data_IF_696835355815
#
_entry.id   IF_696835355815
#
_cell.length_a   1.000
_cell.length_b   1.000
_cell.length_c   1.000
_cell.angle_alpha   90.00
_cell.angle_beta   90.00
_cell.angle_gamma   90.00
#
_symmetry.space_group_name_H-M   'P 1'
#
loop_
_entity.id
_entity.type
_entity.pdbx_description
1 polymer ?
#
# COMPACT_ATOMS: atom_id res chain seq x y z
N UNK A 1 15.94 -3.23 -61.30
CA UNK A 1 15.06 -2.41 -60.05
C UNK A 1 14.20 -3.91 -59.37
N UNK A 2 14.77 -4.40 -58.56
CA UNK A 2 14.16 -5.07 -57.07
C UNK A 2 14.52 -4.30 -56.17
N UNK A 3 13.54 -3.75 -55.32
CA UNK A 3 13.65 -2.90 -54.37
C UNK A 3 13.88 -3.93 -52.98
N UNK A 4 14.63 -3.41 -52.43
CA UNK A 4 15.66 -4.04 -51.43
C UNK A 4 15.62 -3.15 -50.14
N UNK A 5 14.06 -2.69 -49.74
CA UNK A 5 13.87 -1.35 -49.16
C UNK A 5 13.59 -2.04 -47.71
N UNK A 6 13.89 -1.99 -46.75
CA UNK A 6 12.51 -2.04 -45.97
C UNK A 6 12.67 -3.17 -44.71
N UNK A 7 13.35 -4.25 -44.56
CA UNK A 7 13.42 -4.34 -43.05
C UNK A 7 14.01 -3.69 -41.91
N UNK A 8 13.45 -2.50 -41.65
CA UNK A 8 14.25 -1.32 -40.53
C UNK A 8 12.60 -1.28 -40.10
N UNK A 9 12.46 -1.20 -38.78
CA UNK A 9 11.25 -0.36 -38.01
C UNK A 9 10.01 -1.67 -37.80
N UNK A 10 10.76 -2.33 -36.67
CA UNK A 10 9.25 -3.56 -36.13
C UNK A 10 9.73 -3.85 -34.41
N UNK A 11 10.79 -3.77 -34.47
CA UNK A 11 11.35 -3.86 -33.00
C UNK A 11 11.75 -3.07 -31.86
N UNK A 12 10.80 -2.11 -32.18
CA UNK A 12 10.81 -0.82 -31.18
C UNK A 12 9.77 -0.47 -30.51
N UNK A 13 8.88 -1.29 -30.15
CA UNK A 13 7.38 -1.27 -29.68
C UNK A 13 7.22 -2.08 -28.61
N UNK A 14 8.55 -2.27 -28.29
CA UNK A 14 8.42 -3.07 -26.83
C UNK A 14 9.00 -1.62 -25.33
N UNK A 15 9.34 -0.87 -25.94
CA UNK A 15 9.08 -0.33 -24.22
C UNK A 15 7.72 0.62 -24.09
N UNK A 16 7.47 -1.27 -23.58
CA UNK A 16 5.90 -0.54 -22.78
C UNK A 16 6.41 0.08 -21.36
N UNK A 17 6.86 1.16 -21.45
CA UNK A 17 7.19 2.12 -20.06
C UNK A 17 6.23 1.15 -19.22
N UNK A 18 6.96 0.95 -18.11
CA UNK A 18 6.84 0.10 -16.56
C UNK A 18 6.60 1.79 -16.43
N UNK A 19 5.50 3.12 -15.98
CA UNK A 19 4.82 4.17 -15.61
C UNK A 19 5.12 3.32 -14.26
N UNK A 20 6.35 3.71 -13.71
CA UNK A 20 6.84 3.91 -12.56
C UNK A 20 5.88 4.43 -12.27
N UNK A 21 4.53 4.22 -11.66
CA UNK A 21 3.49 4.67 -10.82
C UNK A 21 4.37 5.64 -9.64
N UNK A 22 4.60 6.93 -9.01
CA UNK A 22 4.86 7.36 -8.09
C UNK A 22 3.99 6.71 -7.59
N UNK A 23 4.83 6.25 -6.32
CA UNK A 23 3.82 5.26 -5.31
C UNK A 23 3.99 6.45 -4.02
N UNK A 24 2.74 6.26 -3.37
CA UNK A 24 2.17 6.93 -2.44
C UNK A 24 1.31 6.14 -1.75
N UNK A 25 1.15 6.72 -0.39
CA UNK A 25 0.31 6.05 0.60
C UNK A 25 -0.99 7.01 1.28
N UNK A 26 -1.82 5.93 2.12
CA UNK A 26 -2.72 6.70 3.20
C UNK A 26 -1.99 7.16 4.31
N UNK A 27 -1.10 6.76 4.39
CA UNK A 27 -0.36 6.39 6.21
C UNK A 27 0.66 7.00 6.16
N UNK A 28 1.38 7.90 7.31
CA UNK A 28 2.05 8.08 7.70
C UNK A 28 3.47 7.64 8.27
N UNK A 29 3.02 6.51 8.80
CA UNK A 29 3.68 5.41 9.52
C UNK A 29 2.69 4.58 9.19
N UNK A 30 3.66 3.05 9.58
CA UNK A 30 3.25 1.31 9.43
C UNK A 30 4.07 0.75 10.46
N UNK A 31 3.28 -0.21 11.13
CA UNK A 31 3.81 -0.63 12.17
C UNK A 31 2.97 -2.42 12.53
N UNK A 32 4.35 -3.14 11.73
CA UNK A 32 3.44 -4.66 11.86
C UNK A 32 4.29 -5.48 13.46
N UNK A 33 3.16 -6.18 13.67
CA UNK A 33 3.34 -6.95 14.93
C UNK A 33 2.78 -8.10 15.13
N UNK A 34 2.96 -9.13 16.25
CA UNK A 34 2.40 -10.35 16.38
C UNK A 34 1.60 -10.10 17.95
N UNK A 35 0.26 -10.47 17.74
CA UNK A 35 -0.48 -10.41 19.00
C UNK A 35 -1.48 -9.47 19.62
N UNK A 36 -2.27 -8.65 19.00
CA UNK A 36 -3.77 -8.77 19.48
C UNK A 36 -4.65 -8.60 18.12
N UNK A 37 -5.48 -9.56 17.91
CA UNK A 37 -5.78 -10.79 19.13
C UNK A 37 -5.62 -11.70 18.87
N UNK A 38 -4.89 -12.33 18.07
CA UNK A 38 -3.71 -13.88 18.07
C UNK A 38 -2.85 -13.86 16.25
N UNK A 39 -3.20 -12.99 15.55
CA UNK A 39 -2.18 -12.67 14.87
C UNK A 39 -1.34 -11.70 14.25
N UNK A 40 -0.88 -11.66 13.14
CA UNK A 40 -0.48 -10.24 12.94
C UNK A 40 -1.93 -9.59 12.87
N UNK A 41 -0.81 -7.69 13.10
CA UNK A 41 -1.14 -6.90 12.46
C UNK A 41 -1.14 -5.50 12.44
N UNK A 42 -1.36 -4.56 11.37
CA UNK A 42 -1.35 -3.19 10.90
C UNK A 42 -1.45 -2.41 12.19
N UNK A 43 -0.65 -1.36 12.77
CA UNK A 43 -0.92 -0.49 13.30
C UNK A 43 -0.46 0.71 12.16
N UNK A 44 -1.48 1.57 12.02
CA UNK A 44 -1.79 2.96 10.98
C UNK A 44 -1.49 4.19 11.42
N UNK A 45 -0.86 5.34 11.02
CA UNK A 45 -0.70 6.43 11.14
C UNK A 45 -1.48 7.49 9.84
N UNK A 46 -2.03 8.66 10.93
CA UNK A 46 -2.34 9.82 9.63
C UNK A 46 -2.71 10.88 10.73
N UNK A 47 -1.94 11.75 11.00
CA UNK A 47 -2.68 12.60 12.45
C UNK A 47 -3.15 13.73 11.21
N UNK A 48 -3.91 13.82 10.08
CA UNK A 48 -4.44 14.62 9.39
C UNK A 48 -6.05 14.29 9.51
N UNK A 49 -5.86 12.89 9.97
CA UNK A 49 -7.70 11.93 9.76
C UNK A 49 -7.59 11.22 11.27
N UNK A 50 -6.67 10.25 11.70
CA UNK A 50 -6.77 9.45 12.59
C UNK A 50 -6.39 10.54 13.93
N UNK A 51 -7.14 10.54 15.17
CA UNK A 51 -6.44 10.53 16.71
C UNK A 51 -5.18 10.60 17.12
N UNK A 52 -4.50 11.43 16.65
CA UNK A 52 -3.14 11.37 16.79
C UNK A 52 -2.65 10.25 18.51
N UNK A 53 -3.34 10.88 19.61
CA UNK A 53 -3.31 10.21 20.71
C UNK A 53 -3.88 8.98 21.23
N UNK A 54 -4.40 7.85 19.60
CA UNK A 54 -4.99 6.39 19.98
C UNK A 54 -4.30 5.80 18.86
N UNK A 55 -4.07 4.70 18.92
CA UNK A 55 -3.43 4.01 18.32
C UNK A 55 -5.01 3.46 17.57
N UNK A 56 -4.32 3.36 16.09
CA UNK A 56 -5.23 3.00 14.84
C UNK A 56 -4.57 1.38 14.64
N UNK A 57 -5.53 0.47 14.16
CA UNK A 57 -5.22 -0.72 13.79
C UNK A 57 -5.63 -1.09 12.16
N UNK A 58 -5.46 -1.64 10.92
CA UNK A 58 -5.77 -1.67 10.08
C UNK A 58 -6.87 -2.64 10.13
N UNK A 59 -8.14 -2.92 9.34
CA UNK A 59 -8.98 -3.97 9.25
C UNK A 59 -9.26 -3.76 8.19
N UNK A 60 -9.25 -2.85 7.02
CA UNK A 60 -9.58 -3.09 5.83
C UNK A 60 -9.50 -2.32 4.71
N UNK A 61 -8.75 -2.30 3.68
CA UNK A 61 -8.61 -1.05 2.54
C UNK A 61 -9.52 -1.79 1.19
N UNK A 62 -10.91 -0.69 1.28
CA UNK A 62 -11.38 -0.68 -0.39
C UNK A 62 -12.35 -2.34 -0.11
N UNK A 63 -12.29 -2.46 1.39
CA UNK A 63 -13.26 -3.99 1.66
C UNK A 63 -12.79 -5.01 2.51
N UNK A 64 -11.07 -5.11 1.29
CA UNK A 64 -10.29 -5.85 1.37
C UNK A 64 -9.94 -5.79 2.67
N UNK A 65 -10.15 -7.24 3.61
CA UNK A 65 -9.28 -7.69 5.10
C UNK A 65 -7.90 -7.84 4.79
N UNK A 66 -7.39 -6.85 5.87
CA UNK A 66 -5.75 -6.89 6.00
C UNK A 66 -5.61 -8.58 6.12
N UNK A 67 -5.91 -9.16 6.91
CA UNK A 67 -4.82 -10.33 6.67
C UNK A 67 -5.08 -11.14 5.70
N UNK A 68 -5.31 -11.58 4.44
CA UNK A 68 -5.70 -11.34 3.25
C UNK A 68 -4.71 -10.86 2.08
N UNK A 69 -5.10 -9.31 2.65
CA UNK A 69 -3.63 -8.34 2.10
C UNK A 69 -2.37 -9.06 2.56
N UNK A 70 -1.88 -9.51 3.87
CA UNK A 70 -1.01 -10.15 4.44
C UNK A 70 -0.78 -11.37 3.51
N UNK A 71 -1.39 -12.12 3.63
CA UNK A 71 -1.11 -13.26 2.78
C UNK A 71 -0.95 -13.28 1.56
N UNK A 72 -1.65 -12.54 0.66
CA UNK A 72 -1.34 -12.66 -0.62
C UNK A 72 -0.06 -11.93 -0.64
N UNK A 73 -0.05 -10.73 -0.34
CA UNK A 73 1.71 -10.16 -0.19
C UNK A 73 2.48 -10.61 -0.04
N UNK A 74 2.44 -11.52 1.20
CA UNK A 74 3.61 -12.60 1.74
C UNK A 74 3.87 -14.18 0.42
N UNK A 75 2.65 -14.16 0.01
CA UNK A 75 2.65 -15.34 -1.05
C UNK A 75 3.53 -14.95 -2.05
N UNK A 76 3.68 -13.30 -2.67
CA UNK A 76 4.41 -12.43 -3.45
C UNK A 76 5.22 -12.58 -3.29
N UNK A 77 5.76 -11.57 -2.38
CA UNK A 77 7.17 -11.04 -2.00
C UNK A 77 7.66 -11.81 -0.86
N UNK A 78 7.74 -12.77 0.04
CA UNK A 78 7.93 -13.63 0.89
C UNK A 78 8.69 -12.58 2.14
N UNK A 79 9.26 -12.59 2.52
CA UNK A 79 9.81 -11.73 3.36
C UNK A 79 9.74 -10.15 3.43
N UNK A 80 9.83 -9.79 2.49
CA UNK A 80 9.64 -8.51 1.76
C UNK A 80 8.30 -7.53 1.56
N UNK A 81 7.53 -8.69 2.38
CA UNK A 81 6.15 -7.89 2.12
C UNK A 81 5.57 -6.76 2.88
N UNK A 82 6.61 -6.64 4.04
CA UNK A 82 6.22 -5.35 4.74
C UNK A 82 6.81 -3.85 4.20
N UNK A 83 7.82 -4.24 3.54
CA UNK A 83 8.48 -3.15 2.58
C UNK A 83 7.39 -3.01 1.42
N UNK A 84 7.35 -3.84 0.99
CA UNK A 84 6.24 -3.76 -0.52
C UNK A 84 4.51 -2.78 0.48
N UNK A 85 4.27 -3.39 1.31
CA UNK A 85 2.96 -2.80 1.78
C UNK A 85 3.22 -1.34 2.57
N UNK A 86 4.55 -1.07 3.12
CA UNK A 86 4.49 0.23 3.31
C UNK A 86 5.11 1.17 2.82
N UNK A 87 6.33 0.92 1.40
CA UNK A 87 6.89 1.68 0.61
C UNK A 87 6.68 1.57 -0.78
N UNK A 88 5.59 0.30 -1.17
CA UNK A 88 5.47 -0.02 -2.28
C UNK A 88 3.95 -0.33 -2.80
N UNK A 89 2.67 1.10 -1.78
CA UNK A 89 1.49 0.55 -1.28
C UNK A 89 0.96 0.39 -2.83
N UNK A 90 0.35 0.96 -3.80
CA UNK A 90 0.09 1.14 -4.70
C UNK A 90 0.39 -0.24 -5.65
N UNK A 91 1.68 -0.48 -5.43
CA UNK A 91 1.92 -1.74 -6.40
C UNK A 91 1.23 -2.82 -5.70
N UNK A 92 1.57 -3.15 -4.32
CA UNK A 92 1.63 -4.21 -3.43
C UNK A 92 0.15 -4.20 -3.80
N UNK A 93 -0.91 -3.35 -3.47
CA UNK A 93 -2.56 -3.04 -3.63
C UNK A 93 -2.94 -3.68 -5.12
N UNK A 94 -2.59 -3.11 -5.95
CA UNK A 94 -2.96 -3.59 -7.48
C UNK A 94 -2.52 -5.19 -7.79
N UNK A 95 -1.46 -5.55 -7.21
CA UNK A 95 -0.53 -7.07 -7.23
C UNK A 95 -1.33 -8.05 -6.59
N UNK A 96 -2.45 -7.34 -5.55
CA UNK A 96 -3.14 -8.34 -4.75
C UNK A 96 -4.62 -8.02 -5.62
N UNK A 97 -5.28 -7.50 -6.57
CA UNK A 97 -5.90 -7.26 -6.96
C UNK A 97 -7.15 -6.22 -6.62
N UNK A 98 -6.24 -5.27 -5.37
CA UNK A 98 -7.26 -4.12 -4.65
C UNK A 98 -7.09 -2.76 -5.53
N UNK A 99 -7.80 -2.34 -5.98
CA UNK A 99 -7.82 -0.94 -6.97
C UNK A 99 -7.72 0.13 -6.18
N UNK A 100 -6.86 0.57 -6.05
CA UNK A 100 -6.43 2.21 -5.31
C UNK A 100 -6.19 2.81 -6.65
N UNK A 101 -6.87 3.77 -6.12
CA UNK A 101 -6.71 5.32 -7.33
C UNK A 101 -6.21 6.89 -6.36
N UNK A 102 -6.62 7.64 -6.26
CA UNK A 102 -5.99 8.78 -5.47
C UNK A 102 -6.70 8.57 -4.35
N UNK A 103 -7.70 7.75 -3.82
CA UNK A 103 -8.44 7.67 -2.43
C UNK A 103 -8.33 5.99 -2.36
N UNK A 104 -8.76 5.64 -1.13
CA UNK A 104 -9.25 4.75 -0.62
C UNK A 104 -10.18 4.44 1.54
N UNK A 105 -11.24 3.88 0.90
CA UNK A 105 -11.89 3.61 1.77
C UNK A 105 -11.29 2.74 3.05
N UNK A 106 -11.11 3.25 4.19
CA UNK A 106 -10.45 2.45 5.45
C UNK A 106 -11.50 1.92 6.15
N UNK A 107 -11.08 0.66 6.90
CA UNK A 107 -12.09 0.21 7.82
C UNK A 107 -10.90 0.37 9.45
N UNK A 108 -11.02 1.34 10.50
CA UNK A 108 -10.04 1.24 11.44
C UNK A 108 -10.64 0.64 12.58
N UNK A 109 -10.29 -0.14 13.38
CA UNK A 109 -9.81 -0.37 14.78
C UNK A 109 -9.01 0.80 15.38
N UNK A 110 -9.77 1.43 16.31
CA UNK A 110 -8.93 2.21 17.31
C UNK A 110 -9.38 1.90 18.79
N UNK A 111 -8.20 1.77 19.55
CA UNK A 111 -7.58 1.03 20.99
C UNK A 111 -7.21 2.61 21.50
N UNK A 112 -8.45 2.80 22.80
CA UNK A 112 -8.28 4.01 23.98
C UNK A 112 -8.42 3.35 25.00
N UNK A 113 -8.42 2.54 26.15
CA UNK A 113 -8.60 2.32 26.90
C UNK A 113 -10.18 1.33 26.68
N UNK A 114 -10.73 1.48 25.23
CA UNK A 114 -11.58 1.14 24.90
C UNK A 114 -11.97 0.62 23.19
N UNK A 115 -12.57 -0.40 22.88
CA UNK A 115 -12.83 -0.63 21.81
C UNK A 115 -14.05 0.08 20.83
N UNK A 116 -13.09 0.64 19.61
CA UNK A 116 -14.30 1.02 18.26
C UNK A 116 -13.83 0.71 17.22
N UNK A 117 -15.09 0.07 16.24
CA UNK A 117 -14.50 0.18 14.51
C UNK A 117 -15.04 1.04 14.27
N UNK A 118 -14.78 1.89 13.19
CA UNK A 118 -15.14 3.34 12.21
C UNK A 118 -14.67 2.75 11.09
N UNK A 119 -15.48 3.07 10.24
CA UNK A 119 -15.19 3.52 8.62
C UNK A 119 -14.61 5.12 8.09
N UNK A 120 -13.35 5.19 7.42
CA UNK A 120 -13.15 6.48 6.77
C UNK A 120 -13.36 6.36 4.91
N UNK A 121 -14.16 7.38 4.76
CA UNK A 121 -14.14 7.45 3.22
C UNK A 121 -13.39 8.32 2.45
N UNK A 122 -12.45 8.07 1.36
CA UNK A 122 -12.19 8.94 0.67
C UNK A 122 -10.73 9.76 1.20
N UNK A 123 -10.03 8.30 1.58
CA UNK A 123 -9.04 8.80 2.59
C UNK A 123 -7.73 9.18 1.49
N UNK A 124 -6.89 10.19 1.50
CA UNK A 124 -6.22 10.62 0.44
C UNK A 124 -5.25 9.52 0.36
N UNK A 125 -4.39 9.25 -0.73
CA UNK A 125 -2.80 8.59 -1.10
C UNK A 125 -2.12 9.27 -1.95
N UNK A 126 -1.46 9.86 -0.66
CA UNK A 126 -0.16 11.05 -1.35
C UNK A 126 0.87 10.74 -1.56
N UNK A 127 1.92 11.39 -2.12
CA UNK A 127 3.57 11.23 -2.02
C UNK A 127 4.22 11.69 -0.68
N UNK A 128 3.47 12.53 -0.25
CA UNK A 128 4.33 13.54 0.98
C UNK A 128 3.87 12.41 2.25
N UNK A 129 2.66 11.52 2.15
CA UNK A 129 2.39 10.21 3.40
C UNK A 129 3.55 9.17 3.04
N UNK A 130 4.01 8.86 2.33
CA UNK A 130 4.98 7.56 1.92
C UNK A 130 6.53 8.40 2.21
N UNK A 131 6.42 9.69 1.88
CA UNK A 131 7.62 10.42 2.57
C UNK A 131 7.90 10.37 3.73
N UNK A 132 6.89 10.90 4.76
CA UNK A 132 6.75 10.19 6.26
C UNK A 132 7.15 8.74 6.63
N UNK A 133 6.29 8.17 6.09
CA UNK A 133 6.87 6.59 6.60
C UNK A 133 8.39 6.29 5.91
N UNK A 134 9.02 6.42 5.09
CA UNK A 134 10.11 5.95 4.55
C UNK A 134 11.40 7.52 5.83
N UNK A 135 10.62 8.52 5.85
CA UNK A 135 11.81 9.16 7.00
C UNK A 135 11.85 8.43 8.20
N UNK A 136 10.18 8.27 9.17
CA UNK A 136 10.26 7.88 10.17
C UNK A 136 10.41 6.56 10.27
N UNK A 137 10.68 5.35 9.50
CA UNK A 137 10.83 4.04 9.20
C UNK A 137 10.90 3.70 8.04
N UNK A 138 11.77 3.62 7.57
CA UNK A 138 12.18 2.57 6.39
C UNK A 138 11.94 0.98 6.67
N UNK A 139 11.10 -0.01 5.60
CA UNK A 139 10.98 -1.57 6.27
C UNK A 139 11.66 -1.83 4.49
N UNK A 140 12.49 -1.01 4.00
CA UNK A 140 12.98 -1.67 2.92
C UNK A 140 14.72 -1.98 2.87
N UNK A 141 15.21 -1.05 4.08
CA UNK A 141 16.38 -1.59 4.42
C UNK A 141 16.86 -2.55 5.07
#
# INVERSE_FOLDING_TARGET
MKSFTLILLVMLFNLAGASVLAEKSPFTDIKYGWMLGRGDYIEVKNPELFDEDKRHFLIEVNGRDYKDIIKDTKALYGKKYKCMLAEHFLESMAAIGVSVSEDVDLKLYMFDWGHKVFDLKDVPVTEDNLDEIMFNRSHCE
#
